data_IF_114301158442
#
_entry.id   IF_114301158442
#
_cell.length_a   1.000
_cell.length_b   1.000
_cell.length_c   1.000
_cell.angle_alpha   90.00
_cell.angle_beta   90.00
_cell.angle_gamma   90.00
#
_symmetry.space_group_name_H-M   'P 1'
#
loop_
_entity.id
_entity.type
_entity.pdbx_description
1 polymer ?
#
# COMPACT_ATOMS: atom_id res chain seq x y z
N UNK A 1 7.94 18.00 17.39
CA UNK A 1 7.65 16.85 17.66
C UNK A 1 8.41 15.12 16.58
N UNK A 2 9.67 15.41 16.78
CA UNK A 2 10.67 14.51 16.30
C UNK A 2 9.84 13.13 15.95
N UNK A 3 9.64 12.75 14.81
CA UNK A 3 9.49 11.95 14.74
C UNK A 3 10.92 10.74 14.80
N UNK A 4 11.03 9.74 15.58
CA UNK A 4 11.83 8.77 15.96
C UNK A 4 12.04 7.60 14.85
N UNK A 5 10.56 7.98 13.94
CA UNK A 5 10.75 6.89 13.13
C UNK A 5 10.68 7.13 11.90
N UNK A 6 12.24 6.87 10.85
CA UNK A 6 12.33 7.29 9.45
C UNK A 6 11.46 7.13 8.68
N UNK A 7 11.21 8.38 7.29
CA UNK A 7 9.73 8.82 6.67
C UNK A 7 9.39 7.94 6.03
N UNK A 8 10.79 7.11 5.30
CA UNK A 8 10.09 5.63 4.59
C UNK A 8 9.42 4.83 4.91
N UNK A 9 9.78 4.69 6.46
CA UNK A 9 8.73 3.86 7.10
C UNK A 9 7.45 4.23 7.57
N UNK A 10 7.27 5.26 8.11
CA UNK A 10 6.18 5.74 7.78
C UNK A 10 4.65 5.92 6.41
N UNK A 11 5.75 6.25 5.45
CA UNK A 11 5.01 5.61 4.13
C UNK A 11 4.85 5.10 3.54
N UNK A 12 5.95 3.62 3.89
CA UNK A 12 5.55 2.15 3.90
C UNK A 12 4.30 1.18 4.23
N UNK A 13 4.24 1.89 5.83
CA UNK A 13 3.29 1.94 6.91
C UNK A 13 1.60 2.46 6.44
N UNK A 14 1.76 3.24 5.44
CA UNK A 14 0.32 3.76 4.73
C UNK A 14 0.34 3.01 3.51
N UNK A 15 1.22 2.61 2.93
CA UNK A 15 1.25 1.62 1.67
C UNK A 15 0.51 0.30 2.54
N UNK A 16 1.01 -0.33 3.32
CA UNK A 16 0.61 -1.39 3.49
C UNK A 16 -0.76 -1.46 4.26
N UNK A 17 -1.55 -0.39 5.05
CA UNK A 17 -2.66 0.18 5.09
C UNK A 17 -3.58 -0.11 4.27
N UNK A 18 -3.16 0.46 3.16
CA UNK A 18 -4.05 1.07 1.63
C UNK A 18 -4.30 -0.42 0.79
N UNK A 19 -2.98 -1.08 1.23
CA UNK A 19 -2.87 -2.41 0.16
C UNK A 19 -4.33 -3.70 1.32
N UNK A 20 -4.11 -3.78 2.61
CA UNK A 20 -4.91 -4.40 3.26
C UNK A 20 -6.10 -4.17 3.03
N UNK A 21 -6.51 -2.68 3.31
CA UNK A 21 -8.03 -2.21 2.86
C UNK A 21 -8.84 -2.57 1.22
N UNK A 22 -7.30 -2.35 0.25
CA UNK A 22 -7.91 -2.74 -0.92
C UNK A 22 -8.50 -4.29 -1.04
N UNK A 23 -6.98 -5.10 -0.66
CA UNK A 23 -7.48 -6.69 -0.17
C UNK A 23 -9.33 -6.80 0.18
N UNK A 24 -9.26 -6.64 1.27
CA UNK A 24 -10.43 -6.52 2.18
C UNK A 24 -11.84 -6.09 0.87
N UNK A 25 -11.44 -5.04 0.83
CA UNK A 25 -12.62 -4.32 -0.52
C UNK A 25 -12.77 -5.80 -1.25
N UNK A 26 -11.61 -6.34 -2.12
CA UNK A 26 -11.48 -7.00 -3.20
C UNK A 26 -12.09 -8.54 -2.84
N UNK A 27 -12.00 -8.65 -1.57
CA UNK A 27 -12.64 -10.19 -0.84
C UNK A 27 -13.85 -10.01 -0.91
N UNK A 28 -14.59 -9.13 -0.03
CA UNK A 28 -15.95 -8.39 -0.01
C UNK A 28 -16.33 -9.03 -1.31
N UNK A 29 -16.23 -8.03 -2.50
CA UNK A 29 -16.63 -7.73 -3.71
C UNK A 29 -16.42 -9.52 -4.60
N UNK A 30 -15.73 -10.14 -4.44
CA UNK A 30 -15.43 -11.22 -4.73
C UNK A 30 -16.75 -12.03 -4.23
N UNK A 31 -16.77 -12.35 -2.99
CA UNK A 31 -17.87 -12.84 -1.96
C UNK A 31 -19.39 -12.24 -2.61
N UNK A 32 -19.90 -11.22 -3.02
CA UNK A 32 -20.83 -10.73 -3.51
C UNK A 32 -21.23 -10.87 -4.57
N UNK A 33 -20.09 -11.15 -5.73
CA UNK A 33 -20.28 -12.00 -7.01
C UNK A 33 -20.60 -13.70 -6.85
N UNK A 34 -19.88 -14.06 -5.99
CA UNK A 34 -20.49 -15.53 -5.75
C UNK A 34 -22.30 -15.84 -5.02
N UNK A 35 -22.71 -14.69 -4.21
CA UNK A 35 -23.58 -14.43 -3.61
C UNK A 35 -24.83 -14.20 -4.49
N UNK A 36 -24.38 -13.01 -5.38
CA UNK A 36 -25.90 -12.25 -6.22
C UNK A 36 -25.12 -12.37 -7.60
N UNK A 37 -24.32 -12.87 -8.10
CA UNK A 37 -23.99 -13.09 -9.67
C UNK A 37 -23.78 -11.43 -9.84
N UNK A 38 -22.66 -11.36 -11.13
CA UNK A 38 -22.46 -10.04 -11.71
C UNK A 38 -21.18 -9.39 -11.97
N UNK A 39 -20.64 -9.86 -13.73
CA UNK A 39 -19.36 -9.46 -14.12
C UNK A 39 -18.55 -8.15 -13.51
N UNK A 40 -19.41 -7.60 -13.01
CA UNK A 40 -18.67 -6.11 -12.40
C UNK A 40 -18.26 -6.24 -10.94
N UNK A 41 -18.89 -7.28 -10.34
CA UNK A 41 -18.38 -7.20 -8.73
C UNK A 41 -17.07 -8.36 -9.11
N UNK A 42 -16.96 -9.11 -10.22
CA UNK A 42 -15.80 -9.85 -10.21
C UNK A 42 -14.50 -9.25 -10.90
N UNK A 43 -15.35 -8.47 -12.05
CA UNK A 43 -13.74 -7.20 -12.56
C UNK A 43 -13.40 -6.06 -11.35
N UNK A 44 -14.47 -5.49 -10.32
CA UNK A 44 -14.11 -5.08 -9.69
C UNK A 44 -13.15 -5.59 -8.38
N UNK A 45 -13.40 -7.10 -7.67
CA UNK A 45 -13.10 -7.68 -7.24
C UNK A 45 -11.51 -8.11 -7.47
N UNK A 46 -10.82 -8.23 -8.75
CA UNK A 46 -9.95 -8.66 -9.00
C UNK A 46 -8.93 -7.34 -9.30
N UNK A 47 -9.84 -6.37 -9.76
CA UNK A 47 -8.85 -4.76 -9.59
C UNK A 47 -8.46 -5.03 -8.20
N UNK A 48 -9.34 -4.68 -7.10
CA UNK A 48 -8.56 -3.92 -5.75
C UNK A 48 -8.05 -4.92 -4.90
N UNK A 49 -8.31 -6.63 -5.64
CA UNK A 49 -6.77 -7.51 -5.30
C UNK A 49 -5.37 -6.99 -5.48
N UNK A 50 -5.59 -6.58 -6.91
CA UNK A 50 -4.42 -6.64 -7.92
C UNK A 50 -3.48 -5.13 -7.20
N UNK A 51 -4.16 -4.17 -7.16
CA UNK A 51 -3.76 -2.83 -6.09
C UNK A 51 -3.53 -2.85 -4.95
N UNK A 52 -3.96 -4.02 -4.35
CA UNK A 52 -3.42 -4.92 -3.12
C UNK A 52 -2.36 -5.01 -2.99
N UNK A 53 -2.01 -5.74 -4.07
CA UNK A 53 -0.66 -6.19 -4.11
C UNK A 53 0.44 -6.03 -4.44
N UNK A 54 0.03 -4.77 -5.83
CA UNK A 54 1.01 -3.69 -5.79
C UNK A 54 1.01 -2.77 -4.93
N UNK A 55 0.14 -2.46 -3.92
CA UNK A 55 0.71 -1.37 -3.14
C UNK A 55 1.61 -2.30 -1.84
N UNK A 56 1.33 -3.72 -1.65
CA UNK A 56 2.43 -4.21 -0.84
C UNK A 56 3.88 -4.62 -1.44
N UNK A 57 3.75 -4.73 -2.89
CA UNK A 57 5.26 -4.93 -3.47
C UNK A 57 5.50 -3.50 -3.21
N UNK A 58 5.10 -2.58 -3.58
CA UNK A 58 5.37 -1.14 -3.87
C UNK A 58 6.09 -0.78 -2.37
N UNK A 59 5.30 -1.55 -1.69
CA UNK A 59 6.17 -0.53 0.23
C UNK A 59 7.22 -1.80 0.29
N UNK A 60 7.07 -3.13 0.13
CA UNK A 60 8.59 -4.14 0.53
C UNK A 60 9.71 -3.38 -0.39
N UNK A 61 9.78 -2.88 -1.87
CA UNK A 61 10.51 -2.34 -2.46
C UNK A 61 11.17 -0.71 -1.67
N UNK A 62 9.86 0.12 -1.15
CA UNK A 62 10.37 1.19 -0.55
C UNK A 62 11.53 1.03 1.16
N UNK A 63 10.99 -0.09 1.05
CA UNK A 63 11.79 -0.63 2.54
C UNK A 63 13.33 -1.05 2.40
N UNK A 64 13.00 -1.77 0.82
CA UNK A 64 14.60 -2.33 0.38
C UNK A 64 15.29 -1.25 0.01
N UNK A 65 14.97 -0.20 -0.50
CA UNK A 65 15.62 0.69 -0.55
C UNK A 65 16.12 1.86 0.42
N UNK A 66 15.98 1.74 1.42
CA UNK A 66 16.21 2.50 2.43
C UNK A 66 15.83 3.91 2.36
N UNK A 67 16.32 5.14 3.22
CA UNK A 67 16.28 6.26 3.02
C UNK A 67 16.83 6.75 2.95
N UNK A 68 17.08 7.61 1.46
CA UNK A 68 18.37 8.72 0.93
C UNK A 68 19.26 9.15 2.64
N UNK A 69 20.16 9.60 2.45
CA UNK A 69 21.24 10.03 3.56
C UNK A 69 20.02 11.01 3.27
N UNK A 70 20.07 11.73 4.76
CA UNK A 70 19.42 12.88 5.06
C UNK A 70 20.53 14.14 5.06
N UNK A 71 20.39 15.08 3.49
CA UNK A 71 20.81 16.43 3.41
C UNK A 71 21.12 16.96 4.31
N UNK A 72 21.55 16.68 5.56
CA UNK A 72 21.80 17.36 6.87
C UNK A 72 23.55 18.13 6.35
N UNK A 73 23.67 17.75 5.10
CA UNK A 73 25.31 18.24 4.98
C UNK A 73 25.62 19.53 4.08
N UNK A 74 24.60 20.72 4.08
CA UNK A 74 24.43 21.50 3.00
C UNK A 74 23.73 23.20 3.62
N UNK A 75 24.31 23.24 4.80
CA UNK A 75 24.07 24.33 5.70
C UNK A 75 24.91 24.76 6.65
N UNK A 76 26.24 24.90 6.02
CA UNK A 76 27.26 26.09 6.90
C UNK A 76 27.33 27.28 5.58
N UNK A 77 26.84 28.64 6.54
CA UNK A 77 28.50 29.68 6.58
C UNK A 77 28.25 29.59 8.31
#
# INVERSE_FOLDING_TARGET
MNSLVPTTVRQARWLILGGVVAIALGIVRGYTFFAHGGLIFLVLGVLFLSIGVASILASVQRLRLGDPPRGDAAGRP
#
